data_IF_336704550199
#
_entry.id   IF_336704550199
#
_cell.length_a   1.000
_cell.length_b   1.000
_cell.length_c   1.000
_cell.angle_alpha   90.00
_cell.angle_beta   90.00
_cell.angle_gamma   90.00
#
_symmetry.space_group_name_H-M   'P 1'
#
loop_
_entity.id
_entity.type
_entity.pdbx_description
1 polymer ?
#
# COMPACT_ATOMS: atom_id res chain seq x y z
N UNK A 1 -9.21 -30.77 -21.88
CA UNK A 1 -9.58 -30.51 -20.63
C UNK A 1 -8.71 -28.84 -20.06
N UNK A 2 -7.84 -28.45 -20.66
CA UNK A 2 -7.25 -26.81 -20.50
C UNK A 2 -8.08 -25.75 -21.25
N UNK A 3 -9.07 -25.93 -21.99
CA UNK A 3 -10.36 -25.60 -22.93
C UNK A 3 -11.26 -24.96 -22.08
N UNK A 4 -11.77 -25.44 -21.21
CA UNK A 4 -12.89 -25.35 -19.86
C UNK A 4 -12.19 -24.24 -18.95
N UNK A 5 -11.02 -23.78 -19.18
CA UNK A 5 -10.40 -22.99 -17.95
C UNK A 5 -9.57 -22.21 -18.42
N UNK A 6 -9.49 -20.96 -18.74
CA UNK A 6 -8.55 -19.75 -19.23
C UNK A 6 -7.38 -20.01 -18.14
N UNK A 7 -6.34 -20.00 -19.15
CA UNK A 7 -4.82 -20.03 -18.18
C UNK A 7 -4.49 -18.56 -17.43
N UNK A 8 -4.10 -18.67 -16.11
CA UNK A 8 -4.18 -17.28 -15.89
C UNK A 8 -3.02 -17.33 -15.92
N UNK A 9 -2.12 -15.51 -16.20
CA UNK A 9 -0.69 -15.37 -16.15
C UNK A 9 -0.65 -14.44 -15.12
N UNK A 10 0.13 -14.72 -14.41
CA UNK A 10 0.09 -13.47 -13.47
C UNK A 10 1.64 -12.65 -14.09
N UNK A 11 1.95 -11.07 -13.78
CA UNK A 11 2.44 -10.38 -14.10
C UNK A 11 2.41 -8.91 -13.30
N UNK A 12 3.37 -7.93 -14.09
CA UNK A 12 3.05 -6.41 -14.34
C UNK A 12 2.24 -6.00 -15.06
N UNK A 13 1.88 -4.93 -15.40
CA UNK A 13 1.46 -4.61 -16.11
C UNK A 13 1.62 -4.13 -17.89
N UNK A 14 3.09 -4.44 -17.75
CA UNK A 14 3.75 -4.84 -19.08
C UNK A 14 3.24 -6.03 -19.83
N UNK A 15 3.18 -7.02 -18.49
CA UNK A 15 3.02 -7.97 -19.22
C UNK A 15 1.43 -8.31 -19.97
N UNK A 16 0.58 -7.60 -19.15
CA UNK A 16 -0.58 -7.42 -19.57
C UNK A 16 -0.71 -6.51 -21.05
N UNK A 17 0.02 -5.75 -20.98
CA UNK A 17 -0.10 -4.50 -22.05
C UNK A 17 0.80 -5.54 -23.92
N UNK A 18 1.83 -6.58 -23.29
CA UNK A 18 2.18 -7.55 -24.26
C UNK A 18 1.25 -8.15 -24.55
N UNK A 19 0.57 -9.20 -23.39
CA UNK A 19 -0.10 -9.84 -24.05
C UNK A 19 -1.67 -9.76 -24.84
N UNK A 20 -2.21 -8.42 -24.69
CA UNK A 20 -2.78 -7.63 -25.56
C UNK A 20 -2.57 -7.30 -26.54
N UNK A 21 -1.08 -7.09 -26.67
CA UNK A 21 -0.90 -6.55 -28.42
C UNK A 21 -0.81 -7.85 -29.32
N UNK A 22 -0.01 -9.00 -28.53
CA UNK A 22 -0.09 -10.39 -29.26
C UNK A 22 -1.13 -11.13 -29.20
N UNK A 23 -2.63 -10.79 -28.77
CA UNK A 23 -4.32 -11.26 -28.94
C UNK A 23 -4.22 -10.13 -30.61
N UNK A 24 -4.60 -9.14 -30.26
CA UNK A 24 -4.87 -8.26 -30.92
C UNK A 24 -3.98 -8.65 -32.47
N UNK A 25 -2.54 -8.68 -32.70
CA UNK A 25 -1.79 -9.08 -33.91
C UNK A 25 -2.33 -10.44 -34.15
N UNK A 26 -3.17 -11.26 -33.61
CA UNK A 26 -3.78 -12.36 -33.87
C UNK A 26 -4.91 -12.45 -33.82
N UNK A 27 -5.42 -11.42 -33.54
CA UNK A 27 -6.99 -11.24 -33.50
C UNK A 27 -7.86 -11.97 -34.84
N UNK A 28 -7.24 -12.13 -36.22
CA UNK A 28 -7.52 -12.70 -37.57
C UNK A 28 -7.42 -14.35 -37.46
N UNK A 29 -6.65 -14.71 -36.22
CA UNK A 29 -6.24 -16.17 -36.29
C UNK A 29 -8.13 -17.19 -36.06
N UNK A 30 -7.83 -17.85 -37.19
CA UNK A 30 -8.98 -19.03 -37.00
C UNK A 30 -9.58 -19.73 -35.95
N UNK A 31 -8.65 -20.03 -35.04
CA UNK A 31 -8.90 -20.79 -33.38
C UNK A 31 -9.18 -20.12 -32.37
N UNK A 32 -9.59 -19.81 -30.95
CA UNK A 32 -9.27 -19.21 -29.86
C UNK A 32 -8.29 -19.69 -29.37
N UNK A 33 -7.41 -20.60 -29.77
CA UNK A 33 -5.68 -20.69 -29.05
C UNK A 33 -4.88 -20.31 -29.95
N UNK A 34 -5.11 -19.92 -31.80
CA UNK A 34 -4.29 -19.28 -32.07
C UNK A 34 -4.79 -17.92 -31.74
N UNK A 35 -5.59 -17.28 -31.22
CA UNK A 35 -5.93 -15.70 -30.60
C UNK A 35 -5.06 -15.49 -29.47
N UNK A 36 -4.74 -16.72 -28.99
CA UNK A 36 -4.49 -16.63 -27.59
C UNK A 36 -5.81 -16.34 -26.71
N UNK A 37 -7.06 -16.76 -26.62
CA UNK A 37 -8.39 -16.22 -26.05
C UNK A 37 -8.10 -16.93 -24.60
N UNK A 38 -8.01 -17.98 -24.35
CA UNK A 38 -7.45 -19.14 -23.31
C UNK A 38 -6.51 -18.34 -21.79
N UNK A 39 -5.46 -17.68 -22.87
CA UNK A 39 -4.15 -16.79 -21.68
C UNK A 39 -5.03 -15.56 -21.38
N UNK A 40 -5.24 -15.69 -19.95
CA UNK A 40 -5.83 -14.28 -19.19
C UNK A 40 -5.18 -13.77 -18.45
N UNK A 41 -4.80 -12.23 -18.24
CA UNK A 41 -3.47 -11.73 -17.46
C UNK A 41 -4.21 -11.11 -16.75
N UNK A 42 -3.44 -11.42 -15.40
CA UNK A 42 -3.94 -11.07 -13.97
C UNK A 42 -2.32 -9.86 -13.28
N UNK A 43 -2.86 -8.74 -13.15
CA UNK A 43 -2.00 -7.85 -12.87
C UNK A 43 -2.07 -7.68 -11.29
N UNK A 44 -1.22 -7.75 -10.50
CA UNK A 44 -1.21 -7.94 -9.41
C UNK A 44 0.11 -7.15 -8.55
N UNK A 45 0.03 -6.13 -8.55
CA UNK A 45 1.47 -5.19 -8.06
C UNK A 45 1.03 -4.92 -6.68
N UNK A 46 0.82 -5.48 -5.78
CA UNK A 46 0.29 -5.18 -4.06
C UNK A 46 1.52 -4.81 -3.70
N UNK A 47 2.90 -5.00 -3.53
CA UNK A 47 3.80 -4.02 -2.97
C UNK A 47 3.71 -2.53 -3.71
N UNK A 48 3.97 -2.32 -5.18
CA UNK A 48 3.43 -1.10 -5.87
C UNK A 48 2.76 -0.64 -5.45
N UNK A 49 1.45 -0.93 -5.24
CA UNK A 49 0.27 -0.65 -5.01
C UNK A 49 0.36 0.42 -3.40
N UNK A 50 0.76 -0.87 -2.61
CA UNK A 50 1.12 -0.16 -1.05
C UNK A 50 2.70 0.74 -1.32
N UNK A 51 3.18 1.08 -2.41
CA UNK A 51 4.13 2.34 -2.02
C UNK A 51 3.27 3.37 -2.48
N UNK A 52 2.73 3.12 -3.69
CA UNK A 52 1.92 4.73 -4.18
C UNK A 52 0.72 4.91 -3.06
N UNK A 53 0.39 4.12 -2.40
CA UNK A 53 -0.81 4.26 -1.34
C UNK A 53 0.44 5.02 -0.53
N UNK A 54 1.32 4.84 -0.20
CA UNK A 54 2.30 5.96 0.72
C UNK A 54 2.60 7.09 0.19
N UNK A 55 2.82 6.85 -1.14
CA UNK A 55 3.17 8.21 -1.63
C UNK A 55 2.23 9.57 -1.55
N UNK A 56 0.83 8.89 -2.23
CA UNK A 56 -0.03 9.63 -1.64
C UNK A 56 -0.90 10.27 -0.76
N UNK A 57 -0.60 9.14 0.65
CA UNK A 57 -0.24 10.09 1.88
C UNK A 57 0.97 10.84 2.04
N UNK A 58 2.12 10.70 1.69
CA UNK A 58 3.26 11.92 1.66
C UNK A 58 2.56 13.44 0.78
N UNK A 59 1.83 13.25 -0.55
CA UNK A 59 1.25 14.40 -1.22
C UNK A 59 0.30 14.90 -0.55
N UNK A 60 -0.60 13.94 0.65
CA UNK A 60 -1.33 15.13 0.84
C UNK A 60 -0.87 15.79 1.86
N UNK A 61 -0.43 14.89 3.09
CA UNK A 61 0.09 15.19 4.78
C UNK A 61 1.48 15.94 5.10
N UNK A 62 2.29 15.69 3.81
CA UNK A 62 3.77 15.95 3.74
C UNK A 62 3.89 17.60 3.06
N UNK A 63 4.03 18.36 3.76
CA UNK A 63 4.09 19.81 2.87
C UNK A 63 5.65 20.45 4.02
N UNK A 64 6.61 20.71 3.35
CA UNK A 64 8.02 21.13 3.90
C UNK A 64 7.54 22.51 4.73
N UNK A 65 6.63 23.31 4.31
CA UNK A 65 5.85 24.40 4.09
C UNK A 65 5.60 24.56 6.21
N UNK A 66 5.01 23.44 6.24
CA UNK A 66 4.42 22.78 7.60
C UNK A 66 5.17 22.89 9.20
N UNK A 67 6.64 22.52 8.67
CA UNK A 67 7.52 22.70 9.43
C UNK A 67 6.99 23.27 10.80
N UNK A 68 6.69 24.31 10.90
CA UNK A 68 6.52 24.90 11.62
C UNK A 68 4.86 24.80 12.34
N UNK A 69 4.31 24.30 11.88
CA UNK A 69 2.61 23.86 12.31
C UNK A 69 3.10 22.51 13.04
N UNK A 70 2.65 22.63 14.61
CA UNK A 70 3.11 21.39 15.50
C UNK A 70 2.14 20.22 15.22
N UNK A 71 2.55 18.96 15.48
CA UNK A 71 1.62 18.04 15.35
C UNK A 71 1.94 17.52 13.61
N UNK A 72 2.29 18.37 12.55
CA UNK A 72 2.18 18.28 11.18
C UNK A 72 3.18 16.98 11.00
N UNK A 73 3.21 16.14 9.65
CA UNK A 73 4.70 15.15 9.50
C UNK A 73 5.78 16.23 9.43
N UNK A 74 5.94 17.09 8.75
CA UNK A 74 6.90 17.61 8.66
C UNK A 74 7.61 18.44 9.94
N UNK A 75 6.61 19.03 10.92
CA UNK A 75 7.54 19.57 12.03
C UNK A 75 7.63 17.84 12.68
N UNK A 76 6.91 16.83 13.06
CA UNK A 76 7.21 15.49 13.85
C UNK A 76 8.72 14.98 13.10
N UNK A 77 8.79 15.16 11.77
CA UNK A 77 10.39 14.46 10.79
C UNK A 77 11.45 15.63 11.03
N UNK A 78 11.36 16.75 11.61
CA UNK A 78 12.07 17.17 11.89
C UNK A 78 12.70 16.93 13.42
N UNK A 79 12.00 17.39 14.57
CA UNK A 79 12.07 17.30 15.91
C UNK A 79 13.08 15.63 16.20
N UNK A 80 12.50 15.20 15.16
CA UNK A 80 12.88 13.11 15.33
C UNK A 80 14.37 13.08 14.81
N UNK A 81 14.42 14.00 13.67
CA UNK A 81 15.77 14.09 12.93
C UNK A 81 15.78 12.71 11.74
N UNK A 82 14.62 12.31 11.60
CA UNK A 82 14.53 11.91 10.37
C UNK A 82 14.70 12.36 9.33
N UNK A 83 15.97 12.60 8.84
CA UNK A 83 16.46 13.19 7.29
C UNK A 83 16.11 12.32 5.89
N UNK A 84 16.20 11.07 6.18
CA UNK A 84 15.51 10.17 4.82
C UNK A 84 14.42 9.99 4.58
N UNK A 85 12.91 10.73 5.23
CA UNK A 85 11.61 11.15 5.22
C UNK A 85 11.71 12.42 4.03
N UNK A 86 11.98 12.37 3.20
CA UNK A 86 12.05 13.61 2.43
C UNK A 86 10.24 13.61 1.25
N UNK A 87 9.28 13.01 1.64
CA UNK A 87 8.43 13.11 0.32
C UNK A 87 8.47 12.28 -0.97
N UNK A 88 9.71 11.64 -0.87
CA UNK A 88 9.84 10.81 -2.04
C UNK A 88 9.67 9.62 -1.84
N UNK A 89 8.90 8.91 -1.80
CA UNK A 89 8.54 7.82 -1.15
C UNK A 89 9.43 6.19 -2.33
N UNK A 90 9.26 6.54 -3.34
CA UNK A 90 9.40 5.41 -4.18
C UNK A 90 11.29 5.30 -3.58
N UNK A 91 11.99 6.29 -4.14
CA UNK A 91 13.41 5.90 -3.38
C UNK A 91 13.78 5.43 -2.21
N UNK A 92 12.89 5.99 -1.19
CA UNK A 92 12.89 4.95 0.15
C UNK A 92 12.22 4.61 1.22
N UNK A 93 11.57 3.92 0.22
CA UNK A 93 10.10 3.21 0.85
C UNK A 93 9.93 2.74 2.59
N UNK A 94 11.02 2.52 2.54
CA UNK A 94 11.11 1.71 3.96
C UNK A 94 11.42 2.76 5.09
N UNK A 95 11.84 4.40 5.21
CA UNK A 95 12.05 5.07 5.87
C UNK A 95 10.83 6.06 6.29
N UNK A 96 10.18 6.24 4.95
CA UNK A 96 8.96 6.61 4.97
C UNK A 96 7.71 5.57 5.75
N UNK A 97 7.80 4.40 5.25
CA UNK A 97 6.93 3.55 5.86
C UNK A 97 7.33 3.29 7.50
N UNK A 98 8.40 3.33 7.88
CA UNK A 98 8.69 3.07 9.43
C UNK A 98 8.49 4.30 10.19
N UNK A 99 8.29 5.73 9.19
CA UNK A 99 7.86 6.70 10.40
C UNK A 99 6.51 7.22 10.56
N UNK A 100 6.15 6.40 9.36
CA UNK A 100 4.36 6.35 9.75
C UNK A 100 3.83 5.91 10.19
N UNK A 101 4.28 4.50 10.57
CA UNK A 101 3.86 3.62 11.71
C UNK A 101 4.60 3.86 12.88
N UNK A 102 5.39 4.78 12.95
CA UNK A 102 5.99 5.25 14.73
C UNK A 102 5.00 6.28 14.86
N UNK A 103 4.83 7.32 13.73
CA UNK A 103 3.83 8.63 13.91
C UNK A 103 2.17 7.47 14.42
N UNK A 104 1.82 6.84 13.78
CA UNK A 104 0.66 6.17 13.77
C UNK A 104 0.49 5.32 15.37
N UNK A 105 1.59 4.86 16.00
CA UNK A 105 1.52 4.11 17.10
C UNK A 105 1.35 5.28 18.18
N UNK A 106 1.74 6.18 18.11
CA UNK A 106 1.64 7.79 18.93
C UNK A 106 0.34 8.16 19.37
N UNK A 107 -0.10 8.11 17.70
CA UNK A 107 -1.29 8.87 17.60
C UNK A 107 -2.73 7.32 18.06
N UNK A 108 -2.09 6.34 17.72
CA UNK A 108 -3.08 5.47 18.55
C UNK A 108 -3.33 4.98 19.53
N UNK A 109 -2.09 5.44 20.13
CA UNK A 109 -2.05 5.45 21.98
C UNK A 109 -2.52 6.18 22.53
N UNK A 110 -2.42 7.56 22.30
CA UNK A 110 -2.95 8.78 22.29
C UNK A 110 -4.81 8.89 22.25
N UNK A 111 -5.12 8.46 21.21
CA UNK A 111 -6.84 8.22 21.20
C UNK A 111 -7.27 6.82 22.26
N UNK A 112 -6.55 5.91 22.57
CA UNK A 112 -6.98 5.15 23.31
C UNK A 112 -6.56 5.66 24.73
N UNK A 113 -6.07 6.26 25.36
CA UNK A 113 -6.07 7.27 26.22
C UNK A 113 -6.99 7.90 26.65
N UNK A 114 -7.61 8.65 25.06
CA UNK A 114 -8.58 10.11 25.29
C UNK A 114 -9.76 8.80 26.00
N UNK A 115 -10.34 7.79 25.08
CA UNK A 115 -11.23 6.66 24.83
C UNK A 115 -11.25 6.62 26.65
N UNK A 116 -9.90 6.23 27.29
CA UNK A 116 -10.07 5.82 28.49
C UNK A 116 -10.46 6.48 29.46
N UNK A 117 -10.19 7.78 29.42
CA UNK A 117 -10.35 8.77 29.97
C UNK A 117 -11.87 9.39 30.12
N UNK A 118 -12.61 9.20 28.65
CA UNK A 118 -13.94 9.00 28.91
C UNK A 118 -14.80 8.14 29.45
N UNK A 119 -13.91 6.68 29.49
CA UNK A 119 -14.61 6.05 30.25
C UNK A 119 -14.67 5.76 32.00
N UNK A 120 -13.06 6.24 31.98
CA UNK A 120 -13.56 6.49 33.65
C UNK A 120 -14.60 7.68 34.11
N UNK A 121 -14.24 8.62 33.48
CA UNK A 121 -15.23 9.81 33.97
C UNK A 121 -16.33 9.58 33.66
N UNK A 122 -17.31 8.65 33.08
CA UNK A 122 -18.70 8.35 33.00
C UNK A 122 -19.17 7.51 34.57
N UNK A 123 -20.42 8.24 34.26
CA UNK A 123 -21.41 7.57 35.86
C UNK A 123 -21.65 6.46 36.30
N UNK A 124 -21.02 5.79 37.54
CA UNK A 124 -21.41 4.24 37.61
C UNK A 124 -22.34 3.62 36.88
N UNK A 125 -23.53 3.77 36.90
CA UNK A 125 -24.44 3.49 35.73
C UNK A 125 -24.53 2.98 34.58
N UNK A 126 -23.40 3.83 33.63
CA UNK A 126 -22.86 3.87 32.54
C UNK A 126 -21.79 2.75 32.07
N UNK A 127 -21.14 2.49 33.19
CA UNK A 127 -19.97 1.66 33.77
C UNK A 127 -20.39 0.02 33.37
N UNK A 128 -21.65 -0.11 34.40
CA UNK A 128 -22.32 -1.73 34.57
C UNK A 128 -22.94 -1.89 32.86
N UNK A 129 -23.44 -0.88 31.99
CA UNK A 129 -23.61 -0.83 30.64
C UNK A 129 -22.58 -1.12 29.76
N UNK A 130 -21.56 -0.45 29.53
CA UNK A 130 -20.82 -0.61 28.94
C UNK A 130 -19.51 -1.94 29.08
N UNK A 131 -19.36 -2.36 30.70
CA UNK A 131 -19.00 -3.81 31.14
C UNK A 131 -19.53 -5.08 29.97
N UNK A 132 -20.85 -4.98 29.90
CA UNK A 132 -21.82 -5.51 29.20
C UNK A 132 -21.37 -5.77 27.90
N UNK A 133 -21.10 -4.65 27.23
CA UNK A 133 -20.92 -4.41 25.39
C UNK A 133 -19.68 -4.57 25.26
N UNK A 134 -18.23 -4.18 26.99
CA UNK A 134 -17.06 -4.37 26.43
C UNK A 134 -16.46 -6.24 26.36
N UNK A 135 -17.32 -7.10 27.14
CA UNK A 135 -16.99 -8.38 26.83
C UNK A 135 -16.53 -9.10 25.37
N UNK A 136 -18.11 -8.32 25.06
CA UNK A 136 -18.82 -8.50 23.46
C UNK A 136 -17.61 -7.77 22.21
N UNK A 137 -17.20 -6.47 23.24
CA UNK A 137 -16.05 -5.84 21.84
C UNK A 137 -15.17 -6.27 21.74
N UNK A 138 -14.47 -7.34 22.74
CA UNK A 138 -12.90 -7.85 22.92
C UNK A 138 -12.54 -8.44 21.81
N UNK A 139 -12.87 -8.50 20.30
CA UNK A 139 -12.26 -9.40 19.27
C UNK A 139 -12.60 -9.27 18.12
N UNK A 140 -13.88 -8.61 17.77
CA UNK A 140 -14.25 -7.80 16.41
C UNK A 140 -14.67 -6.68 15.99
N UNK A 141 -14.93 -5.93 17.67
CA UNK A 141 -15.62 -4.31 16.99
C UNK A 141 -15.19 -3.51 16.59
N UNK A 142 -13.69 -3.01 17.70
CA UNK A 142 -13.05 -1.72 17.88
C UNK A 142 -12.79 -1.26 16.46
N UNK A 143 -12.71 -1.54 15.13
CA UNK A 143 -12.52 -1.69 13.64
C UNK A 143 -13.87 -0.86 13.16
N UNK A 144 -14.83 -1.90 13.61
CA UNK A 144 -16.38 -1.40 12.94
C UNK A 144 -16.82 -0.36 13.78
N UNK A 145 -16.10 0.17 15.37
CA UNK A 145 -16.98 1.16 15.67
C UNK A 145 -16.06 2.08 15.08
N UNK A 146 -14.92 2.07 15.16
CA UNK A 146 -13.66 3.56 14.22
C UNK A 146 -14.67 3.16 12.97
N UNK A 147 -14.81 2.31 12.31
CA UNK A 147 -15.18 2.62 10.34
C UNK A 147 -17.02 2.84 10.53
N UNK A 148 -17.60 2.63 11.97
CA UNK A 148 -18.86 3.39 12.38
C UNK A 148 -18.81 4.92 12.78
N UNK A 149 -17.76 5.37 13.33
CA UNK A 149 -17.56 6.74 13.53
C UNK A 149 -16.93 7.36 12.26
N UNK A 150 -16.35 6.93 11.32
CA UNK A 150 -15.22 7.13 10.77
C UNK A 150 -15.93 7.71 9.12
N UNK A 151 -17.52 6.43 8.93
CA UNK A 151 -18.31 6.52 7.65
C UNK A 151 -19.47 7.10 7.35
N UNK A 152 -19.91 7.76 9.08
CA UNK A 152 -21.48 7.73 9.09
C UNK A 152 -21.85 9.35 9.54
N UNK A 153 -21.73 10.28 8.22
CA UNK A 153 -22.75 11.65 8.47
C UNK A 153 -22.21 12.58 9.49
N UNK A 154 -20.62 13.04 9.67
CA UNK A 154 -20.28 14.25 10.14
C UNK A 154 -20.27 15.58 9.37
N UNK A 155 -21.28 16.22 9.45
CA UNK A 155 -20.92 17.68 8.78
C UNK A 155 -19.48 17.96 8.47
N UNK A 156 -19.60 19.06 7.67
CA UNK A 156 -18.39 19.62 7.80
C UNK A 156 -17.95 20.71 8.75
N UNK A 157 -16.94 20.43 9.37
CA UNK A 157 -16.52 21.30 10.92
C UNK A 157 -15.41 21.98 10.22
N UNK A 158 -15.16 23.30 10.20
CA UNK A 158 -13.87 24.36 9.84
C UNK A 158 -13.79 24.43 10.95
N UNK A 159 -14.15 24.33 11.86
CA UNK A 159 -13.73 25.31 13.50
C UNK A 159 -12.25 24.78 14.17
N UNK A 160 -11.90 23.43 13.60
CA UNK A 160 -10.64 22.70 13.88
C UNK A 160 -10.01 22.08 13.37
N UNK A 161 -8.99 22.76 12.23
CA UNK A 161 -7.84 22.03 10.76
C UNK A 161 -7.23 21.27 11.51
N UNK A 162 -6.66 21.54 12.49
CA UNK A 162 -5.65 20.65 13.57
C UNK A 162 -6.06 19.35 13.11
N UNK A 163 -7.10 19.00 14.63
CA UNK A 163 -7.98 17.43 14.82
C UNK A 163 -8.70 17.30 13.17
N UNK A 164 -8.88 18.17 12.09
CA UNK A 164 -9.06 17.63 11.19
C UNK A 164 -7.94 16.97 10.43
N UNK A 165 -6.61 17.70 10.32
CA UNK A 165 -5.31 17.12 9.83
C UNK A 165 -5.03 15.37 10.90
N UNK A 166 -5.44 15.48 11.61
CA UNK A 166 -4.88 14.50 13.12
C UNK A 166 -5.93 13.02 12.24
N UNK A 167 -7.27 13.17 12.53
CA UNK A 167 -8.09 12.13 12.38
C UNK A 167 -7.88 11.55 10.82
N UNK A 168 -7.76 12.63 9.96
CA UNK A 168 -7.48 12.21 8.37
C UNK A 168 -6.21 11.14 8.40
N UNK A 169 -5.15 12.05 8.83
CA UNK A 169 -3.87 11.30 8.78
C UNK A 169 -3.56 9.84 9.95
N UNK A 170 -4.94 9.84 10.76
CA UNK A 170 -4.90 8.42 10.91
C UNK A 170 -5.96 7.52 10.65
N UNK A 171 -6.71 8.12 9.80
CA UNK A 171 -7.26 7.00 8.65
C UNK A 171 -6.33 6.40 7.77
N UNK A 172 -5.52 7.17 7.01
CA UNK A 172 -5.20 6.82 5.68
C UNK A 172 -3.43 6.07 6.50
N UNK A 173 -3.45 6.65 7.53
CA UNK A 173 -1.95 5.34 8.57
C UNK A 173 -2.54 4.56 8.33
N UNK A 174 -3.49 4.08 9.73
CA UNK A 174 -4.23 2.88 9.38
C UNK A 174 -4.82 2.06 8.38
N UNK A 175 -5.00 3.06 6.94
CA UNK A 175 -5.02 1.97 6.10
C UNK A 175 -3.68 1.41 5.36
N UNK A 176 -3.02 2.47 5.68
CA UNK A 176 -1.40 1.83 5.39
C UNK A 176 -1.07 0.37 6.16
N UNK A 177 -0.97 0.49 7.12
CA UNK A 177 -0.68 -0.45 8.21
C UNK A 177 -1.28 -1.76 8.18
N UNK A 178 -2.84 -1.70 7.91
CA UNK A 178 -3.64 -2.46 7.42
C UNK A 178 -3.59 -3.45 5.86
N UNK A 179 -2.57 -2.58 5.17
CA UNK A 179 -2.36 -3.33 3.29
C UNK A 179 -0.93 -3.65 4.15
N UNK A 180 0.03 -3.24 5.19
CA UNK A 180 1.01 -3.66 5.31
C UNK A 180 1.21 -5.04 6.46
N UNK A 181 0.33 -5.46 6.89
CA UNK A 181 0.02 -6.61 7.98
C UNK A 181 -0.59 -7.56 7.18
N UNK A 182 -1.97 -7.28 5.95
CA UNK A 182 -2.27 -8.29 5.16
C UNK A 182 -1.43 -8.64 4.21
N UNK A 183 -0.33 -8.44 3.96
CA UNK A 183 0.93 -8.39 3.11
C UNK A 183 2.05 -9.48 4.17
N UNK A 184 2.30 -9.03 5.26
CA UNK A 184 2.96 -9.71 6.42
C UNK A 184 2.36 -11.08 6.40
N UNK A 185 1.33 -10.98 7.29
CA UNK A 185 0.74 -12.26 7.79
C UNK A 185 -0.34 -13.22 6.50
N UNK A 186 -0.02 -12.70 5.12
CA UNK A 186 -0.73 -13.17 4.08
C UNK A 186 -2.06 -13.75 3.51
N UNK A 187 -2.96 -12.33 4.36
CA UNK A 187 -4.39 -12.98 4.74
C UNK A 187 -5.33 -12.40 3.16
N UNK A 188 -5.43 -13.83 2.39
CA UNK A 188 -6.19 -13.51 1.68
C UNK A 188 -7.83 -13.25 1.68
N UNK A 189 -8.10 -12.84 2.71
CA UNK A 189 -9.51 -12.61 3.45
C UNK A 189 -9.49 -10.84 2.77
N UNK A 190 -8.11 -10.62 3.74
CA UNK A 190 -8.40 -8.85 3.67
C UNK A 190 -7.95 -7.96 2.48
N UNK A 191 -7.58 -8.55 1.51
CA UNK A 191 -6.70 -8.25 0.18
C UNK A 191 -7.91 -7.54 -0.72
N UNK A 192 -8.82 -8.59 -0.90
CA UNK A 192 -9.92 -7.89 -1.42
C UNK A 192 -10.79 -6.45 -1.10
N UNK A 193 -11.32 -6.49 0.62
CA UNK A 193 -11.40 -5.54 0.84
C UNK A 193 -10.48 -3.94 1.07
N UNK A 194 -9.28 -4.30 1.59
CA UNK A 194 -8.02 -3.05 1.53
C UNK A 194 -7.89 -2.90 0.25
N UNK A 195 -8.13 -3.50 -1.42
CA UNK A 195 -8.40 -2.93 -2.05
C UNK A 195 -9.08 -2.03 -2.71
N UNK A 196 -10.50 -2.39 -2.15
CA UNK A 196 -11.72 -1.55 -2.46
C UNK A 196 -11.64 -0.05 -1.48
N UNK A 197 -10.80 -0.12 -0.46
CA UNK A 197 -10.42 0.87 0.53
C UNK A 197 -9.95 2.02 -0.17
N UNK A 198 -8.34 1.05 -1.41
CA UNK A 198 -7.58 1.81 -1.88
C UNK A 198 -8.21 2.54 -2.86
N UNK A 199 -9.35 1.79 -4.06
CA UNK A 199 -10.20 2.47 -5.31
C UNK A 199 -10.42 4.25 -4.94
N UNK A 200 -10.96 5.04 -3.40
CA UNK A 200 -11.62 5.99 -3.14
C UNK A 200 -9.87 7.16 -3.18
N UNK A 201 -8.80 6.62 -2.28
CA UNK A 201 -7.76 7.25 -1.93
C UNK A 201 -7.21 7.58 -3.73
N UNK A 202 -6.53 6.70 -4.19
CA UNK A 202 -6.89 6.72 -5.87
C UNK A 202 -7.10 7.50 -6.78
N UNK A 203 -8.57 7.17 -6.66
CA UNK A 203 -9.48 8.20 -7.26
C UNK A 203 -9.42 9.98 -7.03
N UNK A 204 -9.02 10.63 -5.64
CA UNK A 204 -8.96 11.61 -5.47
C UNK A 204 -7.66 12.38 -5.72
N UNK A 205 -6.58 11.42 -5.98
CA UNK A 205 -5.43 12.31 -6.82
C UNK A 205 -5.49 11.90 -8.36
N UNK A 206 -6.29 11.27 -8.70
CA UNK A 206 -6.37 11.29 -10.26
C UNK A 206 -7.38 10.12 -11.01
N UNK A 207 -8.12 10.39 -11.47
CA UNK A 207 -9.50 9.81 -12.51
C UNK A 207 -8.45 8.58 -13.19
N UNK A 208 -7.40 8.62 -13.71
CA UNK A 208 -6.59 7.95 -14.21
C UNK A 208 -5.44 7.57 -13.62
N UNK A 209 -5.16 7.11 -12.48
CA UNK A 209 -4.43 6.20 -11.51
C UNK A 209 -4.10 5.30 -11.98
N UNK A 210 -3.08 4.37 -12.63
CA UNK A 210 -2.76 3.25 -13.03
C UNK A 210 -3.17 2.69 -11.67
N UNK A 211 -3.18 2.38 -10.61
CA UNK A 211 -3.50 1.66 -9.59
C UNK A 211 -4.68 1.70 -8.74
N UNK A 212 -5.90 2.90 -9.26
CA UNK A 212 -7.17 2.86 -9.45
C UNK A 212 -7.35 2.03 -10.78
N UNK A 213 -7.05 1.84 -11.67
CA UNK A 213 -7.41 0.63 -12.51
C UNK A 213 -7.34 -0.71 -12.08
N UNK A 214 -5.90 -0.95 -11.61
CA UNK A 214 -5.15 -2.27 -11.38
C UNK A 214 -6.19 -2.63 -10.03
N UNK A 215 -6.76 -1.92 -8.73
CA UNK A 215 -7.41 -2.59 -8.27
C UNK A 215 -8.80 -3.08 -8.59
N UNK A 216 -9.25 -2.19 -9.36
CA UNK A 216 -10.44 -2.39 -10.04
C UNK A 216 -10.33 -3.53 -10.63
N UNK A 217 -9.83 -3.71 -11.68
CA UNK A 217 -9.63 -5.17 -12.55
C UNK A 217 -8.95 -6.10 -12.07
N UNK A 218 -8.46 -6.36 -10.64
CA UNK A 218 -8.07 -7.47 -9.99
C UNK A 218 -9.13 -7.80 -8.95
N UNK A 219 -9.64 -6.87 -8.02
CA UNK A 219 -11.44 -7.11 -7.63
C UNK A 219 -11.88 -7.78 -8.79
N UNK A 220 -12.25 -7.16 -9.71
CA UNK A 220 -13.80 -8.43 -10.51
C UNK A 220 -12.92 -9.17 -11.30
N UNK A 221 -11.87 -9.29 -11.66
CA UNK A 221 -11.52 -10.83 -12.16
C UNK A 221 -11.19 -11.85 -10.60
N UNK A 222 -11.20 -11.18 -9.58
CA UNK A 222 -11.27 -12.29 -8.25
C UNK A 222 -13.02 -12.49 -8.19
N UNK A 223 -13.70 -11.66 -8.36
CA UNK A 223 -14.95 -11.82 -8.55
C UNK A 223 -16.19 -12.72 -9.28
N UNK A 224 -15.97 -12.49 -10.78
CA UNK A 224 -16.15 -13.34 -11.37
C UNK A 224 -15.44 -14.73 -11.47
N UNK A 225 -14.14 -15.22 -10.99
CA UNK A 225 -13.61 -16.30 -11.01
C UNK A 225 -14.34 -17.13 -10.22
N UNK A 226 -14.27 -18.59 -10.83
CA UNK A 226 -14.65 -19.71 -10.39
C UNK A 226 -13.69 -19.53 -8.31
N UNK A 227 -14.32 -20.28 -7.50
CA UNK A 227 -13.49 -20.20 -5.93
C UNK A 227 -12.48 -20.85 -6.32
N UNK A 228 -12.07 -21.66 -6.74
CA UNK A 228 -10.45 -21.97 -6.89
C UNK A 228 -9.84 -21.27 -7.51
N UNK A 229 -10.29 -20.79 -8.49
CA UNK A 229 -9.19 -19.77 -9.62
C UNK A 229 -9.15 -18.36 -8.62
N UNK A 230 -10.15 -17.95 -7.53
CA UNK A 230 -10.19 -16.69 -6.73
C UNK A 230 -9.01 -17.54 -6.05
N UNK A 231 -9.11 -18.29 -5.07
CA UNK A 231 -8.02 -18.92 -4.25
C UNK A 231 -6.96 -19.03 -4.38
N UNK A 232 -6.49 -19.74 -5.71
CA UNK A 232 -4.99 -19.57 -6.34
C UNK A 232 -4.87 -18.18 -6.84
N UNK A 233 -5.48 -17.09 -7.05
CA UNK A 233 -4.76 -15.93 -7.36
C UNK A 233 -4.32 -15.00 -6.23
N UNK A 234 -5.41 -15.12 -5.05
CA UNK A 234 -5.01 -14.67 -3.83
C UNK A 234 -4.10 -15.09 -2.97
N UNK A 235 -3.76 -16.33 -2.91
CA UNK A 235 -2.72 -17.01 -2.16
C UNK A 235 -1.32 -16.87 -3.28
N UNK A 236 -1.74 -16.87 -4.29
CA UNK A 236 -0.66 -16.60 -5.57
C UNK A 236 0.17 -15.41 -5.22
N UNK A 237 -0.80 -14.58 -4.59
CA UNK A 237 -0.30 -12.59 -4.58
C UNK A 237 0.84 -12.39 -3.50
N UNK A 238 0.91 -13.37 -2.66
CA UNK A 238 2.10 -13.60 -1.48
C UNK A 238 3.20 -14.87 -1.36
N UNK A 239 4.18 -14.23 -1.11
CA UNK A 239 5.25 -15.45 -0.94
C UNK A 239 5.89 -15.78 0.31
N UNK A 240 6.11 -16.65 0.84
CA UNK A 240 6.93 -16.87 2.30
C UNK A 240 8.08 -17.86 1.95
N UNK A 241 9.11 -17.04 1.50
CA UNK A 241 10.75 -17.57 0.93
C UNK A 241 10.98 -18.54 2.30
N UNK A 242 10.77 -17.77 3.87
CA UNK A 242 11.58 -18.48 4.68
C UNK A 242 11.01 -18.81 5.83
N UNK A 243 9.19 -19.17 5.60
CA UNK A 243 8.21 -19.73 6.80
C UNK A 243 8.36 -18.93 7.85
N UNK A 244 7.13 -19.55 8.39
CA UNK A 244 6.83 -18.62 9.83
C UNK A 244 5.89 -17.81 9.49
N UNK A 245 5.19 -17.45 10.93
CA UNK A 245 4.18 -16.70 10.43
C UNK A 245 4.56 -14.40 10.70
N UNK A 246 3.70 -13.99 10.08
CA UNK A 246 4.15 -13.04 9.79
C UNK A 246 5.20 -12.33 8.73
N UNK A 247 5.90 -13.93 8.29
CA UNK A 247 6.86 -13.54 7.33
C UNK A 247 6.52 -13.36 5.75
N UNK A 248 5.64 -13.48 5.29
CA UNK A 248 5.16 -13.04 3.88
C UNK A 248 5.65 -11.86 3.66
N UNK A 249 5.42 -12.24 2.11
CA UNK A 249 6.18 -10.32 1.01
C UNK A 249 4.94 -11.16 0.18
N UNK A 250 4.60 -9.75 -0.79
CA UNK A 250 3.59 -9.84 -2.12
C UNK A 250 5.39 -10.14 -3.19
N UNK A 251 4.44 -11.27 -3.64
CA UNK A 251 5.06 -11.72 -4.93
C UNK A 251 5.51 -10.75 -6.15
N UNK A 252 5.19 -9.39 -6.03
CA UNK A 252 5.34 -8.94 -7.05
C UNK A 252 6.84 -8.07 -6.25
N UNK A 253 7.04 -7.85 -4.90
CA UNK A 253 8.72 -7.70 -4.22
C UNK A 253 9.45 -8.56 -4.91
N UNK A 254 8.95 -9.53 -4.95
CA UNK A 254 9.88 -10.84 -4.63
C UNK A 254 10.80 -10.73 -6.12
N UNK A 255 9.24 -10.71 -7.39
CA UNK A 255 9.84 -10.59 -8.69
C UNK A 255 10.66 -9.35 -8.71
N UNK A 256 10.39 -8.34 -8.19
CA UNK A 256 10.96 -6.77 -8.25
C UNK A 256 13.02 -7.09 -7.86
N UNK A 257 13.03 -7.80 -7.31
CA UNK A 257 14.28 -8.35 -6.48
C UNK A 257 15.11 -9.53 -7.40
N UNK A 258 14.00 -10.33 -8.27
CA UNK A 258 15.12 -11.18 -8.95
C UNK A 258 14.98 -10.34 -10.53
N UNK A 259 14.26 -9.43 -10.88
CA UNK A 259 15.16 -8.71 -12.02
C UNK A 259 15.81 -7.77 -11.62
N UNK A 260 15.78 -7.19 -10.44
CA UNK A 260 16.98 -6.35 -10.25
C UNK A 260 18.33 -7.14 -10.53
N UNK A 261 18.83 -7.65 -9.94
CA UNK A 261 19.31 -9.24 -9.44
C UNK A 261 19.94 -9.38 -11.15
N UNK A 262 18.77 -9.66 -12.14
CA UNK A 262 19.32 -9.68 -13.67
C UNK A 262 19.71 -9.02 -14.01
N UNK A 263 19.28 -7.72 -13.81
CA UNK A 263 19.53 -6.35 -14.84
C UNK A 263 21.37 -6.02 -14.00
N UNK A 264 21.30 -6.51 -12.95
CA UNK A 264 23.24 -6.42 -11.81
C UNK A 264 23.92 -7.45 -13.16
N UNK A 265 23.79 -8.58 -13.38
CA UNK A 265 24.25 -9.39 -14.29
C UNK A 265 24.46 -9.16 -15.87
N UNK A 266 23.32 -8.57 -16.30
CA UNK A 266 23.80 -7.80 -17.26
C UNK A 266 24.75 -6.84 -17.65
N UNK A 267 24.36 -5.79 -16.99
CA UNK A 267 24.82 -4.76 -16.32
C UNK A 267 26.68 -4.84 -16.56
N UNK A 268 26.83 -6.19 -15.51
CA UNK A 268 28.73 -6.71 -15.45
C UNK A 268 29.37 -7.70 -16.89
N UNK A 269 28.01 -7.82 -17.82
CA UNK A 269 28.79 -8.46 -18.79
C UNK A 269 28.98 -7.37 -20.33
N UNK A 270 29.13 -5.85 -19.42
CA UNK A 270 30.35 -5.02 -20.21
C UNK A 270 29.29 -4.65 -21.79
N UNK A 271 30.59 -4.44 -22.69
CA UNK A 271 30.69 -4.31 -24.35
C UNK A 271 29.83 -5.75 -24.55
N UNK A 272 29.90 -6.61 -23.77
CA UNK A 272 29.53 -8.66 -24.39
C UNK A 272 28.22 -8.77 -24.21
N UNK A 273 27.20 -7.29 -24.84
CA UNK A 273 25.66 -7.75 -24.50
C UNK A 273 24.92 -8.34 -25.67
N UNK A 274 25.63 -9.50 -25.91
CA UNK A 274 24.84 -10.59 -26.79
C UNK A 274 23.44 -11.16 -26.15
N UNK A 275 22.89 -11.39 -27.24
CA UNK A 275 21.55 -12.46 -26.44
C UNK A 275 21.72 -13.60 -25.97
N UNK A 276 22.77 -14.55 -26.44
CA UNK A 276 23.01 -15.39 -25.90
C UNK A 276 24.08 -15.19 -24.62
N UNK A 277 24.72 -14.44 -24.87
CA UNK A 277 25.27 -14.23 -23.18
C UNK A 277 24.53 -13.36 -22.43
N UNK A 278 23.26 -13.17 -22.40
CA UNK A 278 21.80 -12.50 -21.75
C UNK A 278 21.32 -13.44 -21.11
N UNK A 279 20.87 -14.65 -22.17
CA UNK A 279 20.71 -15.54 -21.76
C UNK A 279 20.92 -16.52 -20.58
N UNK A 280 22.60 -17.15 -20.94
CA UNK A 280 23.24 -17.79 -20.50
C UNK A 280 23.40 -17.09 -19.02
N UNK A 281 23.61 -15.99 -18.92
CA UNK A 281 23.65 -15.27 -17.40
C UNK A 281 22.31 -15.48 -16.63
N UNK A 282 21.06 -14.77 -17.40
CA UNK A 282 20.25 -14.90 -17.05
C UNK A 282 19.90 -16.17 -15.85
N UNK A 283 20.00 -17.23 -16.87
CA UNK A 283 19.81 -18.39 -17.04
C UNK A 283 20.58 -19.42 -15.81
N UNK A 284 22.12 -18.71 -15.21
CA UNK A 284 22.44 -18.92 -14.60
C UNK A 284 22.66 -18.59 -13.09
N UNK A 285 21.80 -17.21 -13.01
CA UNK A 285 21.24 -16.02 -12.25
C UNK A 285 21.19 -16.81 -10.71
N UNK A 286 20.36 -17.81 -10.54
CA UNK A 286 19.62 -18.10 -9.34
C UNK A 286 20.82 -19.00 -8.78
N UNK A 287 21.70 -19.76 -9.69
CA UNK A 287 22.71 -20.74 -9.42
C UNK A 287 24.52 -20.24 -8.85
N UNK A 288 24.22 -18.98 -9.15
CA UNK A 288 25.17 -17.96 -8.84
C UNK A 288 25.25 -17.33 -7.51
N UNK A 289 23.71 -16.90 -7.62
CA UNK A 289 23.30 -16.57 -6.20
C UNK A 289 23.82 -17.76 -4.50
N UNK A 290 23.18 -18.67 -5.54
CA UNK A 290 23.37 -19.99 -4.41
C UNK A 290 24.88 -19.97 -4.12
N UNK A 291 25.50 -20.37 -4.99
CA UNK A 291 26.84 -20.59 -4.84
C UNK A 291 27.62 -18.96 -4.30
N UNK A 292 27.47 -17.94 -4.14
CA UNK A 292 27.98 -16.57 -3.46
C UNK A 292 27.29 -16.67 -2.22
N UNK A 293 26.44 -17.12 -1.66
CA UNK A 293 25.78 -17.03 -0.48
C UNK A 293 26.67 -18.48 0.01
N UNK A 294 26.73 -19.72 0.21
CA UNK A 294 27.55 -20.84 0.25
C UNK A 294 28.78 -20.44 0.51
N UNK A 295 29.50 -19.59 -0.39
CA UNK A 295 30.47 -19.51 -0.67
C UNK A 295 31.19 -17.73 0.63
N UNK A 296 30.03 -16.94 1.18
CA UNK A 296 30.14 -16.38 2.25
C UNK A 296 29.91 -16.77 3.43
N UNK A 297 29.26 -17.34 3.32
CA UNK A 297 28.31 -18.72 4.50
C UNK A 297 30.14 -19.56 4.89
N UNK A 298 30.76 -20.03 4.36
CA UNK A 298 31.83 -20.76 4.70
C UNK A 298 33.00 -20.05 4.45
N UNK A 299 33.44 -18.84 4.01
CA UNK A 299 34.07 -17.61 4.83
C UNK A 299 33.54 -17.08 6.37
N UNK A 300 32.76 -16.94 7.05
CA UNK A 300 31.75 -16.56 8.08
C UNK A 300 31.94 -15.35 7.64
N UNK A 301 31.77 -14.47 6.44
CA UNK A 301 31.50 -13.10 6.13
C UNK A 301 29.93 -13.78 6.03
N UNK A 302 29.81 -12.45 7.08
CA UNK A 302 27.92 -12.04 7.72
C UNK A 302 27.31 -11.47 6.31
N UNK A 303 26.30 -11.80 5.58
CA UNK A 303 25.52 -12.54 4.56
C UNK A 303 24.96 -10.28 4.72
N UNK A 304 25.29 -10.10 3.86
CA UNK A 304 24.14 -8.45 3.74
C UNK A 304 23.34 -8.24 3.64
N UNK A 305 23.25 -8.02 5.85
CA UNK A 305 21.88 -7.90 5.69
C UNK A 305 21.63 -6.44 5.08
N UNK A 306 20.52 -6.57 4.53
CA UNK A 306 19.27 -5.49 4.58
C UNK A 306 19.64 -4.60 6.01
N UNK A 307 20.54 -3.34 5.43
CA UNK A 307 20.52 -2.87 6.82
C UNK A 307 19.34 -2.85 7.73
N UNK A 308 19.50 -3.19 8.97
CA UNK A 308 18.56 -3.41 10.00
C UNK A 308 17.97 -1.56 10.07
N UNK A 309 16.79 -1.27 9.61
CA UNK A 309 16.50 0.22 10.04
C UNK A 309 16.14 -0.02 11.32
N UNK A 310 17.02 0.95 11.53
CA UNK A 310 17.10 1.08 12.96
C UNK A 310 15.41 1.16 13.56
N UNK A 311 14.71 0.17 14.31
CA UNK A 311 14.05 0.12 15.30
C UNK A 311 14.11 1.58 15.89
N UNK A 312 12.77 2.33 16.03
CA UNK A 312 12.39 3.99 16.92
C UNK A 312 12.98 3.51 18.25
N UNK A 313 14.00 4.16 18.67
CA UNK A 313 14.55 4.09 19.71
C UNK A 313 13.79 4.69 21.04
N UNK A 314 13.83 4.12 22.00
CA UNK A 314 12.64 4.79 23.25
C UNK A 314 12.60 6.14 23.44
N UNK A 315 13.81 6.53 23.30
CA UNK A 315 13.77 8.43 23.15
C UNK A 315 13.29 8.37 22.43
N UNK A 316 13.05 8.37 21.03
CA UNK A 316 12.23 9.18 20.23
C UNK A 316 11.14 8.44 19.96
N UNK A 317 10.62 7.55 20.63
CA UNK A 317 9.22 7.59 21.36
C UNK A 317 8.29 8.58 22.29
N UNK A 318 9.41 8.20 23.20
CA UNK A 318 8.86 9.46 24.30
C UNK A 318 8.64 11.37 24.18
N UNK A 319 9.64 11.24 23.56
CA UNK A 319 9.89 12.55 22.11
C UNK A 319 8.66 12.80 21.58
N UNK A 320 7.92 11.92 20.37
CA UNK A 320 6.83 12.23 20.26
C UNK A 320 5.62 12.21 21.11
N UNK A 321 6.07 10.94 21.87
CA UNK A 321 4.68 11.20 22.64
C UNK A 321 4.31 11.90 23.49
N UNK A 322 5.75 13.02 24.17
CA UNK A 322 5.40 14.69 24.43
C UNK A 322 4.35 15.50 23.83
N UNK A 323 5.30 15.64 22.48
CA UNK A 323 4.36 16.44 21.10
C UNK A 323 2.74 15.92 21.25
N UNK A 324 3.36 14.57 20.88
CA UNK A 324 1.64 14.09 20.70
C UNK A 324 0.60 14.52 21.55
N UNK A 325 0.61 14.67 22.77
CA UNK A 325 -0.12 14.89 24.34
C UNK A 325 -0.27 15.92 24.64
N UNK A 326 1.03 17.02 24.07
CA UNK A 326 0.68 18.74 24.20
C UNK A 326 -0.65 18.99 23.46
N UNK A 327 -0.41 18.48 22.04
CA UNK A 327 -1.26 19.02 20.44
C UNK A 327 -3.15 18.76 20.99
N UNK A 328 -2.87 17.52 21.58
CA UNK A 328 -4.52 16.98 22.04
C UNK A 328 -5.15 16.49 21.01
N UNK A 329 -4.31 16.14 19.76
CA UNK A 329 -5.23 16.17 18.66
C UNK A 329 -6.66 15.55 18.37
N UNK A 330 -6.61 14.41 19.07
CA UNK A 330 -8.30 14.10 19.26
C UNK A 330 -9.24 14.84 20.09
N UNK A 331 -8.94 16.08 20.80
CA UNK A 331 -9.74 16.87 21.39
C UNK A 331 -10.66 17.88 20.38
N UNK A 332 -11.35 18.21 20.43
CA UNK A 332 -11.84 19.04 19.74
C UNK A 332 -11.92 20.77 20.04
N UNK A 333 -10.66 21.25 19.55
CA UNK A 333 -10.79 22.51 20.41
C UNK A 333 -10.71 23.65 19.01
N UNK A 334 -11.87 24.66 19.16
CA UNK A 334 -12.24 25.62 18.21
C UNK A 334 -10.91 26.25 17.87
N UNK A 335 -10.71 27.33 16.59
CA UNK A 335 -9.53 28.16 16.57
C UNK A 335 -8.96 27.48 16.20
N UNK A 336 -8.12 26.14 15.90
CA UNK A 336 -6.75 25.70 15.82
C UNK A 336 -6.40 25.24 14.05
N UNK A 337 -5.39 26.20 13.96
CA UNK A 337 -5.34 26.11 12.42
C UNK A 337 -4.04 25.09 12.28
N UNK A 338 -3.87 24.76 11.04
CA UNK A 338 -2.76 23.86 10.77
C UNK A 338 -2.25 24.65 8.96
N UNK A 339 -1.07 24.87 9.34
CA UNK A 339 0.01 25.31 8.06
C UNK A 339 -0.05 24.61 7.26
N UNK A 340 -0.17 25.66 5.87
CA UNK A 340 -0.25 24.24 4.74
C UNK A 340 -1.70 23.39 4.64
N UNK A 341 -2.90 23.06 4.92
CA UNK A 341 -3.49 21.88 4.92
C UNK A 341 -4.67 23.06 5.50
N UNK A 342 -6.25 22.42 4.71
CA UNK A 342 -7.50 22.94 4.61
C UNK A 342 -8.46 21.81 4.38
N UNK A 343 -8.57 20.96 5.90
CA UNK A 343 -9.13 19.90 5.77
C UNK A 343 -10.25 20.16 6.39
N UNK A 344 -11.36 20.08 5.50
CA UNK A 344 -12.64 20.76 6.40
C UNK A 344 -13.68 19.39 7.08
N UNK A 345 -13.39 18.30 6.66
CA UNK A 345 -13.79 17.09 7.48
C UNK A 345 -12.66 16.43 7.91
N UNK A 346 -12.99 15.53 9.48
CA UNK A 346 -12.14 14.72 10.02
C UNK A 346 -12.06 13.59 9.09
N UNK A 347 -12.35 13.14 8.03
CA UNK A 347 -12.54 12.14 7.24
C UNK A 347 -12.40 12.01 5.98
N UNK A 348 -11.63 11.25 5.21
CA UNK A 348 -11.50 11.17 3.91
C UNK A 348 -12.56 11.19 3.59
N UNK A 349 -13.30 12.12 2.29
CA UNK A 349 -14.73 11.87 1.70
C UNK A 349 -13.92 11.97 -0.25
N UNK A 350 -14.64 11.34 -0.91
CA UNK A 350 -14.77 11.20 -1.95
C UNK A 350 -15.38 11.44 -2.71
N UNK A 351 -15.56 12.25 -4.31
CA UNK A 351 -16.93 12.59 -4.86
C UNK A 351 -17.75 11.31 -5.07
N UNK A 352 -18.66 10.54 -4.53
CA UNK A 352 -19.59 9.41 -5.08
C UNK A 352 -19.84 9.22 -6.38
N UNK A 353 -20.40 10.23 -6.74
CA UNK A 353 -21.22 10.57 -8.07
C UNK A 353 -20.54 10.25 -8.84
N UNK A 354 -19.18 11.23 -9.33
CA UNK A 354 -17.67 11.10 -10.03
C UNK A 354 -17.02 9.65 -10.10
N UNK A 355 -16.90 9.37 -8.57
CA UNK A 355 -16.11 7.83 -8.49
C UNK A 355 -17.04 6.65 -9.57
N UNK A 356 -18.51 7.02 -9.01
CA UNK A 356 -19.22 5.94 -9.62
C UNK A 356 -19.27 5.91 -11.17
N UNK A 357 -19.51 7.19 -11.75
CA UNK A 357 -19.44 7.30 -13.46
C UNK A 357 -17.75 7.15 -13.99
N UNK A 358 -16.85 7.17 -13.30
CA UNK A 358 -15.52 6.79 -13.42
C UNK A 358 -15.41 4.92 -12.93
N UNK A 359 -15.74 4.56 -12.81
CA UNK A 359 -16.39 2.92 -12.27
C UNK A 359 -16.45 2.32 -13.37
N UNK A 360 -17.90 3.30 -13.65
CA UNK A 360 -18.81 2.28 -14.84
C UNK A 360 -18.01 2.70 -16.20
N UNK A 361 -17.14 3.66 -16.42
CA UNK A 361 -16.20 3.79 -17.76
C UNK A 361 -15.24 2.74 -17.58
N UNK A 362 -14.80 2.83 -16.45
CA UNK A 362 -13.52 1.60 -16.20
C UNK A 362 -13.99 0.44 -16.31
N UNK A 363 -14.71 -0.28 -16.07
CA UNK A 363 -15.57 -1.19 -15.86
C UNK A 363 -16.16 -1.84 -17.53
N UNK A 364 -16.57 -1.02 -18.22
CA UNK A 364 -16.88 -1.22 -19.54
C UNK A 364 -15.95 -1.11 -20.29
N UNK A 365 -15.01 -0.63 -20.16
CA UNK A 365 -13.45 -0.42 -20.92
C UNK A 365 -12.46 -1.94 -20.48
N UNK A 366 -12.73 -2.34 -19.34
CA UNK A 366 -12.23 -3.85 -18.85
C UNK A 366 -12.87 -4.65 -19.16
N UNK A 367 -14.29 -4.86 -19.71
CA UNK A 367 -15.11 -5.95 -19.85
C UNK A 367 -15.13 -6.26 -21.55
N UNK A 368 -14.66 -4.51 -22.61
CA UNK A 368 -14.30 -4.46 -24.23
C UNK A 368 -12.91 -4.94 -24.08
N UNK A 369 -12.12 -5.32 -23.08
CA UNK A 369 -10.57 -5.69 -23.44
C UNK A 369 -9.83 -4.61 -24.18
N UNK A 370 -10.66 -3.00 -24.30
CA UNK A 370 -9.86 -2.11 -24.30
C UNK A 370 -8.52 -1.25 -23.67
N UNK A 371 -7.33 -1.22 -24.61
CA UNK A 371 -6.53 -0.52 -23.79
C UNK A 371 -7.17 0.90 -22.83
N UNK A 372 -6.01 1.01 -21.35
CA UNK A 372 -6.87 1.87 -20.47
C UNK A 372 -5.24 2.88 -20.68
N UNK A 373 -5.46 4.02 -21.13
CA UNK A 373 -4.62 5.36 -21.20
C UNK A 373 -4.57 5.27 -19.27
N UNK A 374 -3.56 5.33 -19.00
CA UNK A 374 -3.84 5.57 -17.34
C UNK A 374 -2.39 6.59 -17.36
N UNK A 375 -2.48 7.90 -16.86
CA UNK A 375 -1.47 8.53 -16.55
C UNK A 375 -0.14 7.85 -16.06
N UNK A 376 0.98 7.88 -17.43
CA UNK A 376 2.51 7.39 -16.69
C UNK A 376 3.13 8.40 -16.45
N UNK A 377 2.43 8.95 -15.25
CA UNK A 377 3.30 10.40 -14.59
C UNK A 377 4.10 10.04 -13.56
N UNK A 378 4.93 8.33 -14.03
CA UNK A 378 6.14 8.36 -13.06
C UNK A 378 7.36 8.66 -14.58
N UNK A 379 7.92 9.61 -15.14
CA UNK A 379 8.61 10.15 -15.97
C UNK A 379 9.67 9.80 -15.11
N UNK A 380 10.62 8.48 -16.17
CA UNK A 380 11.71 8.19 -15.67
C UNK A 380 12.80 9.30 -15.02
N UNK A 381 12.60 10.39 -14.11
CA UNK A 381 13.97 10.95 -13.85
C UNK A 381 14.81 10.22 -14.13
N UNK A 382 15.29 9.47 -14.99
CA UNK A 382 16.92 9.28 -15.17
C UNK A 382 17.29 10.54 -15.57
N UNK A 383 17.83 11.33 -14.23
CA UNK A 383 18.67 12.32 -14.04
C UNK A 383 18.82 12.17 -12.92
N UNK A 384 20.44 12.12 -12.55
CA UNK A 384 21.56 12.37 -13.12
C UNK A 384 23.03 11.32 -12.31
N UNK A 385 23.87 11.24 -13.28
CA UNK A 385 25.37 11.64 -12.33
C UNK A 385 25.19 11.84 -10.99
#
# INVERSE_FOLDING_TARGET
ALEKYGVLLGGDQLTRVRLDGAKDLRYLSPTPEKRFDHLKPIVCELWHLKQDSLEKLYKTFYKKESAGSEGTLSHLKNVLHHNDVNGKVKYNFRAHSQFIKLVFSELEFEQSREVLNLLINLPPNNIKRAKRSTKVLHKENITETILKLFYFGVEEDTDDELFNYMCQLCQWALHFIALDDTASEGDISRVLPNLRQCIPYFFSHSKLSKYLVECSNYIVKCETSSPLTRMRILVGSFVNRRGGIGQNVEADLIHEHSVRHQKELIRELGANKTERAISRSTNASNLVEEIISSFDLSLGIPGKGAHHGKNASEEEVLKLRSIIQGIRPFRKTPGRKCTSFHFKCPYFKANKEKLKETLTVLLRRLNVGSHISCDDNDEDDDSDA
#
